data_IF_649661463834
#
_entry.id   IF_649661463834
#
_cell.length_a   1.000
_cell.length_b   1.000
_cell.length_c   1.000
_cell.angle_alpha   90.00
_cell.angle_beta   90.00
_cell.angle_gamma   90.00
#
_symmetry.space_group_name_H-M   'P 1'
#
loop_
_entity.id
_entity.type
_entity.pdbx_description
1 polymer ?
#
# COMPACT_ATOMS: atom_id res chain seq x y z
N UNK A 1 8.40 11.08 -8.68
CA UNK A 1 7.17 11.35 -8.79
C UNK A 1 6.26 10.13 -9.44
N UNK A 2 6.73 10.73 -10.61
CA UNK A 2 5.87 9.42 -11.74
C UNK A 2 5.93 7.91 -11.27
N UNK A 3 6.66 7.40 -10.87
CA UNK A 3 7.43 5.98 -10.50
C UNK A 3 6.12 5.64 -9.78
N UNK A 4 5.76 6.51 -8.15
CA UNK A 4 5.25 6.29 -7.20
C UNK A 4 3.73 5.92 -7.71
N UNK A 5 3.31 6.27 -8.46
CA UNK A 5 2.02 6.68 -9.25
C UNK A 5 1.75 5.84 -10.02
N UNK A 6 2.54 5.30 -10.52
CA UNK A 6 2.46 4.07 -11.39
C UNK A 6 2.46 2.98 -10.98
N UNK A 7 2.93 2.62 -9.58
CA UNK A 7 3.06 1.89 -9.05
C UNK A 7 1.91 1.44 -8.11
N UNK A 8 1.15 2.73 -7.46
CA UNK A 8 0.29 2.78 -6.94
C UNK A 8 -0.75 2.35 -7.74
N UNK A 9 -1.39 2.59 -8.94
CA UNK A 9 -1.95 2.67 -9.99
C UNK A 9 -1.68 0.95 -10.46
N UNK A 10 -0.59 0.32 -10.10
CA UNK A 10 -0.61 -0.74 -10.70
C UNK A 10 -1.18 -2.00 -9.82
N UNK A 11 -0.68 -1.53 -8.19
CA UNK A 11 -1.41 -2.20 -7.24
C UNK A 11 -2.88 -2.08 -7.09
N UNK A 12 -3.79 -1.08 -7.47
CA UNK A 12 -5.08 -0.89 -7.43
C UNK A 12 -5.64 -1.30 -8.17
N UNK A 13 -5.56 -1.44 -9.61
CA UNK A 13 -5.61 -1.94 -10.73
C UNK A 13 -5.85 -3.58 -10.70
N UNK A 14 -4.77 -3.94 -10.10
CA UNK A 14 -4.70 -5.30 -9.41
C UNK A 14 -5.85 -5.98 -8.49
N UNK A 15 -5.96 -5.12 -7.69
CA UNK A 15 -6.56 -5.05 -6.45
C UNK A 15 -7.83 -5.19 -7.13
N UNK A 16 -8.68 -4.18 -7.59
CA UNK A 16 -10.00 -3.91 -8.49
C UNK A 16 -9.66 -5.62 -9.53
N UNK A 17 -9.13 -5.59 -10.31
CA UNK A 17 -9.50 -7.14 -11.13
C UNK A 17 -9.96 -8.28 -10.30
N UNK A 18 -9.27 -8.29 -8.92
CA UNK A 18 -9.31 -9.65 -8.36
C UNK A 18 -10.58 -9.39 -7.59
N UNK A 19 -11.61 -8.09 -7.68
CA UNK A 19 -12.55 -8.07 -6.27
C UNK A 19 -12.12 -8.09 -5.24
N UNK A 20 -10.79 -7.37 -4.89
CA UNK A 20 -10.12 -7.66 -3.37
C UNK A 20 -11.24 -6.63 -2.82
N UNK A 21 -11.61 -7.06 -1.69
CA UNK A 21 -12.09 -5.35 -0.35
C UNK A 21 -11.23 -4.94 0.13
N UNK A 22 -10.36 -4.98 0.50
CA UNK A 22 -9.28 -4.68 0.49
C UNK A 22 -7.47 -4.73 0.53
N UNK A 23 -7.04 -3.60 0.41
CA UNK A 23 -5.59 -4.08 0.43
C UNK A 23 -4.75 -3.52 1.41
N UNK A 24 -4.04 -4.67 2.11
CA UNK A 24 -3.09 -4.32 3.41
C UNK A 24 -1.65 -4.09 3.18
N UNK A 25 -1.12 -3.39 3.58
CA UNK A 25 0.46 -2.78 3.73
C UNK A 25 1.18 -3.29 5.19
N UNK A 26 1.92 -4.27 5.55
CA UNK A 26 2.13 -5.18 6.82
C UNK A 26 3.45 -4.90 6.53
N UNK A 27 4.36 -4.21 7.19
CA UNK A 27 6.01 -3.92 7.54
C UNK A 27 5.97 -5.04 8.33
N UNK A 28 7.25 -5.81 7.91
CA UNK A 28 7.79 -6.84 8.97
C UNK A 28 9.02 -6.33 9.36
N UNK A 29 10.54 -7.10 9.56
CA UNK A 29 11.48 -7.01 9.42
C UNK A 29 12.24 -6.65 8.84
N UNK A 30 12.08 -7.00 7.34
CA UNK A 30 12.96 -6.42 6.31
C UNK A 30 12.43 -5.87 5.18
N UNK A 31 11.22 -6.38 5.06
CA UNK A 31 10.38 -6.02 3.95
C UNK A 31 9.03 -5.25 4.10
N UNK A 32 8.05 -4.79 3.32
CA UNK A 32 6.37 -4.70 3.80
C UNK A 32 5.90 -5.85 2.83
N UNK A 33 5.31 -6.31 3.26
CA UNK A 33 3.80 -7.47 2.81
C UNK A 33 3.00 -6.86 2.35
N UNK A 34 2.33 -6.80 0.79
CA UNK A 34 1.16 -6.45 0.47
C UNK A 34 0.33 -7.80 0.44
N UNK A 35 -0.80 -7.48 1.00
CA UNK A 35 -2.01 -8.64 0.99
C UNK A 35 -3.48 -8.04 0.37
N UNK A 36 -4.18 -9.03 -0.93
CA UNK A 36 -5.40 -8.29 -0.76
C UNK A 36 -6.24 -9.50 0.07
N UNK A 37 -7.51 -8.51 0.78
CA UNK A 37 -7.95 -9.57 0.92
C UNK A 37 -9.50 -9.84 -0.21
N UNK A 38 -9.68 -10.88 -0.47
CA UNK A 38 -10.50 -11.77 -1.76
C UNK A 38 -11.37 -12.53 -0.85
N UNK A 39 -12.76 -12.22 -1.39
CA UNK A 39 -13.73 -13.75 -0.35
C UNK A 39 -13.68 -13.88 1.18
N UNK A 40 -12.69 -12.77 1.86
CA UNK A 40 -12.62 -12.77 3.37
C UNK A 40 -11.32 -13.65 3.26
N UNK A 41 -10.57 -14.23 2.43
CA UNK A 41 -8.98 -14.66 2.25
C UNK A 41 -7.85 -13.73 2.39
N UNK A 42 -6.94 -13.54 3.57
CA UNK A 42 -6.13 -12.69 3.25
C UNK A 42 -4.89 -13.27 1.96
N UNK A 43 -4.58 -13.26 0.68
CA UNK A 43 -3.53 -13.61 -0.13
C UNK A 43 -2.35 -12.86 -0.47
N UNK A 44 -1.23 -13.30 -0.69
CA UNK A 44 0.09 -12.25 -0.57
C UNK A 44 -0.14 -12.04 -2.24
N UNK A 45 -0.03 -10.42 -2.32
CA UNK A 45 -0.04 -9.88 -3.38
C UNK A 45 1.82 -9.55 -4.03
N UNK A 46 2.30 -9.36 -2.89
CA UNK A 46 3.81 -8.79 -3.72
C UNK A 46 4.59 -8.24 -2.27
N UNK A 47 6.47 -8.20 -2.16
CA UNK A 47 6.61 -7.62 -1.10
C UNK A 47 7.58 -6.75 -1.90
N UNK A 48 7.02 -5.19 -1.01
CA UNK A 48 8.23 -3.85 -1.07
C UNK A 48 9.15 -3.46 -0.19
N UNK A 49 10.65 -3.48 -0.31
CA UNK A 49 11.65 -2.98 0.09
C UNK A 49 11.24 -1.64 0.94
N UNK A 50 11.19 -1.49 1.89
CA UNK A 50 10.95 -0.33 3.04
C UNK A 50 11.57 0.84 2.70
N UNK A 51 12.47 0.99 1.70
CA UNK A 51 12.96 2.29 1.11
C UNK A 51 11.69 2.85 0.36
N UNK A 52 11.16 1.72 -0.46
CA UNK A 52 9.83 2.09 -1.43
C UNK A 52 8.56 1.95 -1.23
N UNK A 53 8.23 1.44 0.19
CA UNK A 53 7.19 1.30 0.82
C UNK A 53 6.95 2.63 1.50
N UNK A 54 8.25 2.98 2.04
CA UNK A 54 8.28 4.67 2.98
C UNK A 54 7.74 5.83 2.20
N UNK A 55 8.05 5.80 0.56
CA UNK A 55 7.72 6.95 -0.43
C UNK A 55 6.67 6.43 -1.17
N UNK A 56 5.68 5.44 -1.14
CA UNK A 56 4.49 4.81 -1.19
C UNK A 56 3.76 5.52 -0.14
N UNK A 57 3.96 5.15 0.63
CA UNK A 57 3.16 5.51 1.91
C UNK A 57 3.03 7.08 1.95
N UNK A 58 4.26 8.20 1.85
CA UNK A 58 4.13 9.71 1.86
C UNK A 58 3.34 9.55 0.31
N UNK A 59 3.50 8.76 -0.50
CA UNK A 59 2.19 9.10 -1.97
C UNK A 59 1.01 9.28 -1.29
N UNK A 60 0.51 7.45 -0.90
CA UNK A 60 -0.82 7.61 -0.50
C UNK A 60 -1.38 8.70 0.38
N UNK A 61 -0.19 9.02 1.55
CA UNK A 61 -1.30 10.53 2.48
C UNK A 61 -1.46 11.17 1.98
N UNK A 62 -0.49 12.02 0.83
CA UNK A 62 -0.57 13.40 0.07
C UNK A 62 -2.07 12.76 -0.50
N UNK A 63 -2.37 11.89 -1.41
CA UNK A 63 -3.56 11.70 -2.60
C UNK A 63 -4.55 11.65 -1.73
N UNK A 64 -4.70 11.04 -0.59
CA UNK A 64 -6.01 11.24 0.80
C UNK A 64 -5.89 12.49 1.57
N UNK A 65 -4.66 13.75 1.54
CA UNK A 65 -4.93 14.69 2.09
C UNK A 65 -4.71 14.51 3.81
N UNK A 66 -3.82 13.09 4.17
CA UNK A 66 -3.56 13.08 5.16
C UNK A 66 -2.02 13.94 5.82
N UNK A 67 -1.91 14.10 6.52
CA UNK A 67 -0.91 14.41 6.96
C UNK A 67 0.40 13.77 7.12
N UNK A 68 1.69 14.33 6.06
CA UNK A 68 2.90 13.77 5.81
C UNK A 68 3.72 13.64 6.53
N UNK A 69 4.13 14.43 7.47
CA UNK A 69 4.70 14.64 8.68
C UNK A 69 4.93 13.97 9.79
N UNK A 70 3.80 13.17 10.04
CA UNK A 70 3.51 12.39 11.37
C UNK A 70 3.50 10.71 10.89
N UNK A 71 4.31 10.37 11.57
CA UNK A 71 4.32 8.45 11.41
C UNK A 71 3.57 7.70 12.72
N UNK A 72 3.68 8.31 13.46
CA UNK A 72 3.28 7.37 15.35
C UNK A 72 1.84 7.72 15.64
N UNK A 73 1.06 8.14 14.55
CA UNK A 73 -0.58 8.87 14.79
C UNK A 73 -0.80 7.95 13.86
N UNK A 74 -2.17 7.17 14.02
CA UNK A 74 -3.30 7.13 13.01
C UNK A 74 -4.13 8.00 12.25
N UNK A 75 -4.09 7.76 11.44
CA UNK A 75 -4.98 8.54 10.65
C UNK A 75 -5.63 8.09 9.57
N UNK A 76 -7.04 8.75 9.14
CA UNK A 76 -8.14 8.30 8.25
C UNK A 76 -9.00 9.33 7.43
#
# INVERSE_FOLDING_TARGET
>A
MIFLKILFEQIINHAIKQEASDIHFIPCEEHTIIKLRIKDELTIYDRLSFPIYKKLLIYMKFQSGLDVSTQHRAQR
#
